data_IF_246647898913
#
_entry.id   IF_246647898913
#
_cell.length_a   1.000
_cell.length_b   1.000
_cell.length_c   1.000
_cell.angle_alpha   90.00
_cell.angle_beta   90.00
_cell.angle_gamma   90.00
#
_symmetry.space_group_name_H-M   'P 1'
#
loop_
_entity.id
_entity.type
_entity.pdbx_description
1 polymer ?
#
# COMPACT_ATOMS: atom_id res chain seq x y z
N UNK A 1 -33.65 20.07 -9.34
CA UNK A 1 -33.27 20.16 -7.78
C UNK A 1 -32.07 18.95 -7.88
N UNK A 2 -30.55 19.98 -8.03
CA UNK A 2 -29.43 19.28 -7.42
C UNK A 2 -28.96 18.71 -6.28
N UNK A 3 -28.98 17.25 -6.19
CA UNK A 3 -28.16 16.95 -5.21
C UNK A 3 -26.62 16.83 -4.97
N UNK A 4 -26.27 17.39 -3.92
CA UNK A 4 -24.75 17.78 -3.43
C UNK A 4 -24.42 16.96 -2.50
N UNK A 5 -23.02 16.54 -2.90
CA UNK A 5 -22.76 15.77 -1.73
C UNK A 5 -21.27 15.79 -1.17
N UNK A 6 -21.20 15.94 -0.06
CA UNK A 6 -20.02 16.69 0.80
C UNK A 6 -19.66 15.45 1.38
N UNK A 7 -18.01 14.43 0.60
CA UNK A 7 -17.39 13.77 1.51
C UNK A 7 -16.31 14.48 2.16
N UNK A 8 -16.18 13.72 3.55
CA UNK A 8 -15.01 14.21 4.51
C UNK A 8 -14.06 12.87 4.61
N UNK A 9 -12.60 12.81 5.02
CA UNK A 9 -11.86 11.76 4.54
C UNK A 9 -11.12 12.31 5.80
N UNK A 10 -11.16 11.09 6.76
CA UNK A 10 -10.77 11.23 8.38
C UNK A 10 -9.46 10.39 8.47
N UNK A 11 -8.31 11.06 8.81
CA UNK A 11 -7.01 10.21 9.28
C UNK A 11 -7.14 9.60 10.63
N UNK A 12 -7.80 7.95 10.44
CA UNK A 12 -8.26 7.51 11.36
C UNK A 12 -6.29 6.82 12.17
N UNK A 13 -5.10 6.95 11.65
CA UNK A 13 -3.82 6.64 11.95
C UNK A 13 -3.47 6.93 13.52
N UNK A 14 -3.26 6.70 14.37
CA UNK A 14 -2.53 6.51 15.99
C UNK A 14 -2.17 7.99 15.79
N UNK A 15 -1.94 9.18 16.66
CA UNK A 15 -2.15 10.36 16.94
C UNK A 15 -2.59 11.16 16.05
N UNK A 16 -3.73 10.55 15.06
CA UNK A 16 -4.42 12.16 14.47
C UNK A 16 -5.48 12.00 14.89
N UNK A 17 -6.64 13.25 14.88
CA UNK A 17 -8.29 13.28 14.87
C UNK A 17 -8.11 13.20 16.42
N UNK A 18 -7.38 13.22 17.55
CA UNK A 18 -7.81 13.09 19.01
C UNK A 18 -8.92 13.72 19.18
N UNK A 19 -10.08 14.79 18.39
CA UNK A 19 -11.50 15.05 19.28
C UNK A 19 -12.04 13.77 18.85
N UNK A 20 -12.01 13.15 17.51
CA UNK A 20 -12.59 11.69 16.99
C UNK A 20 -12.15 10.64 18.22
N UNK A 21 -10.94 10.77 17.96
CA UNK A 21 -10.35 9.10 19.39
C UNK A 21 -10.90 9.71 20.90
N UNK A 22 -10.99 10.65 21.40
CA UNK A 22 -11.93 10.86 22.40
C UNK A 22 -13.04 10.65 22.82
N UNK A 23 -13.92 10.72 21.72
CA UNK A 23 -15.63 10.52 21.40
C UNK A 23 -15.70 8.97 21.17
N UNK A 24 -14.46 8.26 20.36
CA UNK A 24 -14.93 6.72 19.86
C UNK A 24 -13.92 5.89 20.75
N UNK A 25 -14.31 5.44 21.78
CA UNK A 25 -13.31 4.87 22.51
C UNK A 25 -12.65 3.07 21.27
N UNK A 26 -13.54 2.55 20.76
CA UNK A 26 -13.13 2.00 19.74
C UNK A 26 -12.76 1.48 18.92
N UNK A 27 -12.74 3.19 18.17
CA UNK A 27 -11.70 3.91 17.06
C UNK A 27 -10.23 3.65 17.74
N UNK A 28 -10.24 4.62 18.63
CA UNK A 28 -8.97 5.08 19.58
C UNK A 28 -8.11 3.41 19.69
N UNK A 29 -8.74 2.79 19.76
CA UNK A 29 -7.70 1.20 20.30
C UNK A 29 -7.94 0.53 18.33
N UNK A 30 -8.70 0.65 18.19
CA UNK A 30 -8.78 0.25 16.70
C UNK A 30 -6.92 0.52 16.15
N UNK A 31 -6.99 1.72 16.36
CA UNK A 31 -5.74 2.98 15.41
C UNK A 31 -4.62 2.43 16.35
N UNK A 32 -4.80 2.35 17.83
CA UNK A 32 -3.43 1.93 18.64
C UNK A 32 -3.03 0.28 18.36
N UNK A 33 -4.33 -0.57 18.17
CA UNK A 33 -4.31 -1.89 17.59
C UNK A 33 -3.14 -2.11 16.40
N UNK A 34 -3.69 -1.24 15.43
CA UNK A 34 -2.78 -1.04 14.19
C UNK A 34 -1.23 -0.51 13.79
N UNK A 35 -1.05 0.39 14.89
CA UNK A 35 -0.23 1.06 15.07
C UNK A 35 0.72 -0.15 15.58
N UNK A 36 0.30 -0.78 16.70
CA UNK A 36 1.28 -1.75 17.34
C UNK A 36 1.53 -3.01 16.03
N UNK A 37 0.59 -3.55 15.38
CA UNK A 37 1.05 -4.40 14.53
C UNK A 37 1.87 -4.22 13.23
N UNK A 38 1.53 -2.59 12.93
CA UNK A 38 2.73 -2.06 11.97
C UNK A 38 4.13 -2.61 12.65
N UNK A 39 4.22 -1.62 13.85
CA UNK A 39 5.72 -1.40 14.72
C UNK A 39 6.30 -3.06 14.89
N UNK A 40 5.37 -3.69 15.49
CA UNK A 40 5.85 -5.30 15.23
C UNK A 40 6.49 -6.11 14.17
N UNK A 41 5.79 -5.80 13.02
CA UNK A 41 6.03 -5.84 11.47
C UNK A 41 7.34 -5.45 11.46
N UNK A 42 7.69 -4.19 11.97
CA UNK A 42 9.27 -3.87 11.35
C UNK A 42 10.25 -4.81 12.30
N UNK A 43 9.93 -4.80 13.19
CA UNK A 43 10.93 -5.84 14.49
C UNK A 43 11.01 -7.06 14.02
N UNK A 44 10.22 -8.12 13.63
CA UNK A 44 10.33 -9.49 12.96
C UNK A 44 10.14 -9.54 11.96
N UNK A 45 10.58 -10.75 10.86
CA UNK A 45 10.92 -11.03 9.79
C UNK A 45 9.70 -11.98 9.47
N UNK A 46 9.10 -13.01 10.44
CA UNK A 46 8.59 -13.60 10.56
C UNK A 46 7.10 -12.59 10.70
N UNK A 47 6.05 -13.34 9.90
CA UNK A 47 4.80 -12.21 10.11
C UNK A 47 3.84 -12.77 11.46
N UNK A 48 3.86 -14.41 11.56
CA UNK A 48 2.98 -14.84 12.73
C UNK A 48 3.77 -14.50 13.79
N UNK A 49 4.82 -14.42 14.01
CA UNK A 49 5.34 -14.12 15.31
C UNK A 49 5.25 -12.62 15.87
N UNK A 50 5.76 -11.75 14.69
CA UNK A 50 4.99 -10.27 14.71
C UNK A 50 3.60 -9.78 15.15
N UNK A 51 2.89 -10.93 14.54
CA UNK A 51 1.27 -10.45 14.90
C UNK A 51 0.94 -11.35 16.30
N UNK A 52 1.54 -12.61 16.81
CA UNK A 52 1.04 -13.05 17.80
C UNK A 52 1.72 -12.11 19.16
N UNK A 53 2.94 -11.53 18.91
CA UNK A 53 3.66 -10.04 20.09
C UNK A 53 2.37 -9.15 20.25
N UNK A 54 2.50 -8.67 18.70
CA UNK A 54 1.79 -7.55 18.61
C UNK A 54 0.07 -7.76 19.34
N UNK A 55 -0.56 -8.92 19.25
CA UNK A 55 -2.08 -9.08 20.00
C UNK A 55 -2.10 -9.47 21.63
N UNK A 56 -0.42 -9.94 21.88
CA UNK A 56 -0.19 -10.07 23.37
C UNK A 56 0.17 -8.59 23.79
N UNK A 57 1.14 -7.82 23.50
CA UNK A 57 1.23 -6.72 23.59
C UNK A 57 -0.07 -6.21 24.16
N UNK A 58 -0.88 -5.98 22.66
CA UNK A 58 -2.41 -5.11 22.88
C UNK A 58 -3.60 -5.68 24.17
N UNK A 59 -3.40 -6.85 24.44
CA UNK A 59 -3.96 -7.44 25.74
C UNK A 59 -3.76 -7.06 26.84
N UNK A 60 -2.37 -7.02 27.02
CA UNK A 60 -1.45 -6.21 28.13
C UNK A 60 -2.00 -4.76 28.41
N UNK A 61 -1.56 -3.89 27.71
CA UNK A 61 -1.83 -2.76 27.51
C UNK A 61 -3.66 -1.83 27.71
N UNK A 62 -4.65 -3.10 27.59
CA UNK A 62 -6.00 -2.95 27.92
C UNK A 62 -6.64 -2.15 26.72
N UNK A 63 -6.18 -3.03 24.98
CA UNK A 63 -6.55 -2.10 23.77
C UNK A 63 -7.01 -3.71 23.11
N UNK A 64 -8.44 -3.31 23.12
CA UNK A 64 -9.39 -4.15 22.28
C UNK A 64 -9.42 -5.58 22.89
N UNK A 65 -9.52 -5.59 24.45
CA UNK A 65 -8.98 -6.41 24.72
C UNK A 65 -10.51 -7.88 24.91
N UNK A 66 -11.28 -7.35 24.94
CA UNK A 66 -12.87 -8.30 24.93
C UNK A 66 -12.81 -8.69 23.65
N UNK A 67 -12.25 -8.52 22.29
CA UNK A 67 -12.42 -8.95 21.34
C UNK A 67 -10.86 -9.57 20.89
N UNK A 68 -9.61 -9.55 21.49
CA UNK A 68 -8.63 -10.15 21.66
C UNK A 68 -8.77 -11.55 22.01
N UNK A 69 -9.24 -11.53 23.51
CA UNK A 69 -9.68 -12.60 24.03
C UNK A 69 -10.25 -13.55 23.93
N UNK A 70 -11.61 -13.28 22.94
CA UNK A 70 -12.87 -14.06 22.25
C UNK A 70 -12.20 -14.17 21.51
N UNK A 71 -11.82 -13.46 20.51
CA UNK A 71 -11.69 -13.88 18.87
C UNK A 71 -10.32 -13.97 18.12
N UNK A 72 -9.10 -14.35 19.23
CA UNK A 72 -7.68 -14.28 18.86
C UNK A 72 -7.42 -14.96 17.83
N UNK A 73 -7.69 -15.89 17.26
CA UNK A 73 -7.61 -16.92 15.87
C UNK A 73 -7.53 -16.06 15.09
N UNK A 74 -9.15 -15.78 14.32
CA UNK A 74 -9.66 -15.03 13.57
C UNK A 74 -8.88 -13.54 13.78
N UNK A 75 -8.89 -13.10 14.47
CA UNK A 75 -7.73 -11.65 14.11
C UNK A 75 -6.21 -12.11 13.70
N UNK A 76 -5.91 -12.78 14.34
CA UNK A 76 -4.44 -13.38 13.71
C UNK A 76 -4.18 -13.48 12.29
N UNK A 77 -5.42 -14.36 11.87
CA UNK A 77 -5.81 -15.00 10.83
C UNK A 77 -5.85 -13.99 9.91
N UNK A 78 -6.88 -12.71 9.48
CA UNK A 78 -6.93 -11.43 9.12
C UNK A 78 -5.89 -10.61 9.14
N UNK A 79 -4.84 -10.13 10.11
CA UNK A 79 -4.55 -10.03 10.11
C UNK A 79 -2.75 -10.54 9.22
N UNK A 80 -2.92 -11.67 8.99
CA UNK A 80 -1.99 -12.17 8.29
C UNK A 80 -2.25 -12.37 6.93
N UNK A 81 -3.59 -12.39 6.92
CA UNK A 81 -4.25 -12.15 5.10
C UNK A 81 -3.95 -10.78 5.07
N UNK A 82 -3.84 -9.72 5.14
CA UNK A 82 -3.49 -8.20 5.08
C UNK A 82 -2.25 -8.63 4.98
N UNK A 83 -1.42 -8.78 5.38
CA UNK A 83 0.11 -9.03 5.48
C UNK A 83 0.37 -9.53 4.29
N UNK A 84 -0.36 -10.34 3.64
CA UNK A 84 0.14 -11.16 2.15
C UNK A 84 -0.59 -10.44 1.08
N UNK A 85 -1.44 -9.86 1.97
CA UNK A 85 -2.12 -8.82 0.45
C UNK A 85 -1.23 -7.56 0.41
N UNK A 86 -0.72 -6.80 0.93
CA UNK A 86 0.26 -5.71 1.21
C UNK A 86 1.60 -6.27 0.34
N UNK A 87 1.94 -7.22 0.53
CA UNK A 87 3.40 -7.92 0.08
C UNK A 87 3.09 -8.27 -1.61
N UNK A 88 1.88 -8.75 -1.91
CA UNK A 88 1.56 -9.17 -3.49
C UNK A 88 1.41 -7.85 -3.71
N UNK A 89 0.62 -6.74 -3.61
CA UNK A 89 0.32 -5.69 -3.96
C UNK A 89 1.89 -4.75 -4.36
N UNK A 90 2.78 -4.27 -3.02
CA UNK A 90 4.49 -4.11 -3.64
C UNK A 90 5.05 -5.58 -4.83
N UNK A 91 5.15 -6.42 -4.43
CA UNK A 91 5.37 -7.00 -5.93
C UNK A 91 4.74 -6.89 -7.11
N UNK A 92 3.77 -6.89 -7.60
CA UNK A 92 3.39 -6.76 -8.79
C UNK A 92 3.80 -4.81 -8.96
N UNK A 93 3.51 -3.70 -8.17
CA UNK A 93 4.18 -2.39 -8.35
C UNK A 93 5.51 -2.24 -8.60
N UNK A 94 6.63 -2.84 -8.09
CA UNK A 94 7.89 -3.11 -8.33
C UNK A 94 7.96 -3.99 -10.25
N UNK A 95 7.27 -5.41 -9.90
CA UNK A 95 7.23 -5.34 -11.35
C UNK A 95 6.82 -5.01 -12.45
N UNK A 96 5.54 -3.85 -12.26
CA UNK A 96 4.97 -2.90 -13.02
C UNK A 96 6.01 -2.17 -13.26
N UNK A 97 6.43 -2.04 -12.10
CA UNK A 97 7.85 -0.92 -12.50
C UNK A 97 9.07 -1.15 -13.41
N UNK A 98 9.50 -2.03 -13.15
CA UNK A 98 10.29 -2.94 -13.89
C UNK A 98 10.28 -2.81 -15.19
N UNK A 99 9.05 -3.37 -15.30
CA UNK A 99 8.40 -3.78 -16.88
C UNK A 99 8.29 -2.61 -17.57
N UNK A 100 7.85 -1.67 -17.15
CA UNK A 100 7.67 -0.16 -17.34
C UNK A 100 9.15 0.39 -18.03
N UNK A 101 10.02 0.32 -17.30
CA UNK A 101 11.58 0.71 -17.12
C UNK A 101 12.12 0.03 -18.86
N UNK A 102 11.58 -1.55 -18.17
CA UNK A 102 12.29 -2.30 -19.71
C UNK A 102 11.90 -1.71 -20.97
N UNK A 103 10.75 -2.09 -21.25
CA UNK A 103 9.66 -0.99 -22.20
C UNK A 103 10.55 -0.03 -22.67
N UNK A 104 10.49 0.92 -22.24
CA UNK A 104 11.19 2.36 -22.76
C UNK A 104 12.81 2.08 -22.81
N UNK A 105 13.42 1.86 -22.06
CA UNK A 105 14.88 1.22 -22.51
C UNK A 105 15.00 0.57 -23.76
N UNK A 106 14.03 -0.42 -24.26
CA UNK A 106 14.14 -1.12 -25.29
C UNK A 106 13.69 -0.31 -26.66
N UNK A 107 12.86 0.74 -26.48
CA UNK A 107 12.31 1.64 -27.26
C UNK A 107 13.35 2.45 -27.41
N UNK A 108 13.47 3.08 -26.45
CA UNK A 108 15.30 4.23 -27.22
C UNK A 108 16.30 3.52 -27.43
N UNK A 109 16.41 2.07 -27.30
CA UNK A 109 17.81 1.24 -27.75
C UNK A 109 17.62 1.20 -29.44
N UNK A 110 16.21 0.87 -29.95
CA UNK A 110 15.46 0.48 -31.23
C UNK A 110 15.42 1.73 -31.81
N UNK A 111 14.85 3.03 -31.54
CA UNK A 111 15.27 4.59 -31.86
C UNK A 111 16.78 5.10 -32.09
N UNK A 112 17.59 4.42 -31.54
CA UNK A 112 19.08 4.70 -31.99
C UNK A 112 19.85 4.03 -32.67
N UNK A 113 19.50 2.53 -32.71
CA UNK A 113 20.01 1.93 -34.04
C UNK A 113 19.69 2.12 -35.00
N UNK A 114 18.12 2.96 -35.11
CA UNK A 114 17.76 3.17 -36.70
C UNK A 114 18.04 4.61 -36.48
N UNK A 115 18.55 5.62 -35.87
CA UNK A 115 19.35 7.11 -36.27
C UNK A 115 18.13 7.91 -35.77
N UNK A 116 16.74 7.67 -35.35
CA UNK A 116 15.75 7.94 -35.35
C UNK A 116 15.76 9.11 -33.49
N UNK A 117 16.68 9.76 -33.71
CA UNK A 117 16.93 11.14 -32.44
C UNK A 117 15.70 11.98 -32.23
N UNK A 118 15.01 12.80 -33.40
CA UNK A 118 14.37 13.47 -33.55
C UNK A 118 12.80 12.94 -32.80
N UNK A 119 12.37 11.38 -33.10
CA UNK A 119 11.37 10.37 -32.30
C UNK A 119 12.28 10.35 -30.69
N UNK A 120 12.69 10.11 -30.68
CA UNK A 120 13.57 10.11 -29.11
C UNK A 120 13.60 11.37 -27.98
N UNK A 121 14.14 12.52 -28.77
CA UNK A 121 13.14 13.61 -27.95
C UNK A 121 12.19 14.04 -27.86
N UNK A 122 10.94 13.77 -28.63
CA UNK A 122 10.13 13.75 -28.35
C UNK A 122 9.46 12.85 -27.72
N UNK A 123 9.61 11.62 -27.87
CA UNK A 123 9.56 10.44 -26.58
C UNK A 123 9.38 10.87 -25.32
N UNK A 124 10.55 11.86 -25.20
CA UNK A 124 11.27 12.00 -23.74
C UNK A 124 9.72 13.12 -23.22
N UNK A 125 9.68 13.90 -23.95
CA UNK A 125 8.81 15.03 -23.50
C UNK A 125 7.20 15.06 -23.59
N UNK A 126 6.71 13.85 -24.60
CA UNK A 126 5.80 13.97 -25.33
C UNK A 126 5.06 12.42 -24.73
N UNK A 127 4.26 12.12 -23.95
CA UNK A 127 3.94 10.62 -23.15
C UNK A 127 3.52 9.94 -24.15
N UNK A 128 2.15 10.97 -25.05
CA UNK A 128 0.79 10.07 -25.98
C UNK A 128 1.95 9.97 -27.12
N UNK A 129 2.83 10.55 -27.71
CA UNK A 129 3.59 10.47 -28.97
C UNK A 129 4.77 8.96 -28.74
N UNK A 130 5.13 8.80 -27.23
CA UNK A 130 5.60 7.64 -26.88
C UNK A 130 4.97 6.36 -26.68
N UNK A 131 3.77 6.48 -26.21
CA UNK A 131 2.75 5.27 -26.36
C UNK A 131 2.83 5.15 -27.64
N UNK A 132 2.92 5.92 -28.66
CA UNK A 132 2.69 6.06 -30.29
C UNK A 132 3.65 4.77 -30.70
N UNK A 133 4.90 5.13 -30.28
CA UNK A 133 6.04 4.29 -30.82
C UNK A 133 6.06 2.71 -30.07
N UNK A 134 5.73 2.80 -28.76
CA UNK A 134 5.73 1.46 -27.67
C UNK A 134 4.88 0.77 -28.87
N UNK A 135 4.10 1.17 -29.13
CA UNK A 135 2.72 0.50 -30.01
C UNK A 135 3.33 -0.04 -31.07
N UNK A 136 3.93 1.18 -32.14
CA UNK A 136 4.65 0.67 -33.44
C UNK A 136 5.98 -0.60 -33.42
N UNK A 137 6.64 -0.64 -32.28
CA UNK A 137 7.70 -1.69 -31.95
C UNK A 137 7.14 -2.46 -30.72
N UNK A 138 5.88 -2.90 -31.11
CA UNK A 138 5.43 -4.03 -30.26
C UNK A 138 6.05 -3.96 -29.26
N UNK A 139 6.07 -3.36 -27.93
CA UNK A 139 6.75 -3.00 -26.73
C UNK A 139 5.81 -2.94 -25.71
#
# INVERSE_FOLDING_TARGET
SCLECQVVMLNINYGHNQELMEKCRRLREYSQFVFIVREQKKMYEDPEEATLRAVDICIEQGVLVDILRKHKAEVISMVLSSFNQEAYEEDMYETGYKEGERRINTLYEKLLKEQRMDDMKRAVEDEAYRETLLKEYDL
#
